data_IF_234813213015
#
_entry.id   IF_234813213015
#
_cell.length_a   1.000
_cell.length_b   1.000
_cell.length_c   1.000
_cell.angle_alpha   90.00
_cell.angle_beta   90.00
_cell.angle_gamma   90.00
#
_symmetry.space_group_name_H-M   'P 1'
#
loop_
_entity.id
_entity.type
_entity.pdbx_description
1 polymer ?
#
# COMPACT_ATOMS: atom_id res chain seq x y z
N UNK A 1 62.13 -10.69 37.01
CA UNK A 1 61.97 -9.58 36.20
C UNK A 1 62.37 -9.37 34.90
N UNK A 2 63.09 -10.74 34.36
CA UNK A 2 63.72 -10.77 32.91
C UNK A 2 62.65 -11.70 31.67
N UNK A 3 62.12 -12.43 31.93
CA UNK A 3 60.86 -12.85 31.18
C UNK A 3 60.11 -12.11 30.60
N UNK A 4 58.99 -11.12 31.87
CA UNK A 4 58.09 -10.82 30.85
C UNK A 4 58.64 -9.83 30.09
N UNK A 5 59.59 -9.12 30.13
CA UNK A 5 60.45 -7.86 29.08
C UNK A 5 60.38 -8.67 27.81
N UNK A 6 61.24 -10.16 27.71
CA UNK A 6 61.37 -10.85 26.97
C UNK A 6 60.47 -10.82 25.79
N UNK A 7 58.97 -11.50 26.97
CA UNK A 7 57.83 -11.89 25.93
C UNK A 7 57.08 -10.39 24.95
N UNK A 8 57.44 -9.64 25.82
CA UNK A 8 56.91 -8.02 24.98
C UNK A 8 58.09 -7.69 23.96
N UNK A 9 58.80 -7.72 23.85
CA UNK A 9 60.07 -7.60 22.70
C UNK A 9 59.59 -8.66 21.63
N UNK A 10 59.22 -10.17 21.92
CA UNK A 10 58.55 -10.98 20.69
C UNK A 10 57.48 -10.61 20.54
N UNK A 11 56.47 -10.47 21.18
CA UNK A 11 55.08 -9.43 20.62
C UNK A 11 55.28 -8.75 19.36
N UNK A 12 56.63 -7.82 20.02
CA UNK A 12 56.32 -6.46 18.67
C UNK A 12 57.32 -6.67 17.95
N UNK A 13 58.36 -7.73 17.67
CA UNK A 13 59.25 -8.35 16.49
C UNK A 13 58.15 -9.79 15.48
N UNK A 14 56.99 -10.19 16.35
CA UNK A 14 56.20 -10.96 15.68
C UNK A 14 55.43 -10.29 14.89
N UNK A 15 55.76 -9.13 14.16
CA UNK A 15 54.85 -8.71 12.98
C UNK A 15 53.68 -9.16 12.56
N UNK A 16 52.69 -9.18 13.48
CA UNK A 16 51.32 -9.47 13.17
C UNK A 16 51.26 -7.77 12.96
N UNK A 17 51.37 -7.61 12.06
CA UNK A 17 50.86 -6.09 10.92
C UNK A 17 48.86 -6.38 11.48
N UNK A 18 48.50 -5.73 12.33
CA UNK A 18 47.30 -5.94 12.43
C UNK A 18 46.30 -5.63 11.33
N UNK A 19 45.75 -6.54 10.72
CA UNK A 19 45.28 -6.75 9.53
C UNK A 19 44.18 -5.15 9.31
N UNK A 20 44.41 -4.40 8.66
CA UNK A 20 44.06 -2.73 8.76
C UNK A 20 42.40 -3.51 8.56
N UNK A 21 41.58 -2.85 9.79
CA UNK A 21 40.57 -3.32 10.13
C UNK A 21 39.68 -3.72 9.18
N UNK A 22 38.77 -4.83 8.12
CA UNK A 22 37.96 -4.81 6.94
C UNK A 22 37.11 -3.85 7.49
N UNK A 23 37.15 -2.72 6.13
CA UNK A 23 36.31 -1.64 6.21
C UNK A 23 34.96 -2.40 5.82
N UNK A 24 33.85 -1.70 7.47
CA UNK A 24 33.10 -2.42 8.00
C UNK A 24 31.70 -1.71 6.98
N UNK A 25 31.57 -0.59 7.22
CA UNK A 25 30.61 0.42 6.97
C UNK A 25 31.12 2.05 6.45
N UNK A 26 30.05 2.18 5.90
CA UNK A 26 30.52 3.79 4.74
C UNK A 26 31.14 4.85 5.87
N UNK A 27 30.61 5.16 7.26
CA UNK A 27 30.95 6.07 8.24
C UNK A 27 32.86 5.79 8.99
N UNK A 28 33.17 4.65 8.02
CA UNK A 28 35.11 4.81 8.53
C UNK A 28 35.30 5.86 8.07
N UNK A 29 34.95 6.42 7.09
CA UNK A 29 35.91 7.97 6.50
C UNK A 29 35.37 8.45 6.99
N UNK A 30 36.21 9.32 7.68
CA UNK A 30 35.83 10.80 8.77
C UNK A 30 36.13 11.77 8.47
N UNK A 31 36.74 11.88 6.97
CA UNK A 31 36.96 13.28 6.55
C UNK A 31 35.45 14.05 5.99
N UNK A 32 35.48 15.24 6.56
CA UNK A 32 34.29 16.03 6.25
C UNK A 32 34.12 16.02 4.68
N UNK A 33 34.51 15.80 3.71
CA UNK A 33 34.31 15.75 2.25
C UNK A 33 33.29 14.11 2.20
N UNK A 34 33.62 13.41 3.08
CA UNK A 34 33.06 12.19 3.02
C UNK A 34 31.66 11.59 3.35
N UNK A 35 31.98 12.67 4.34
CA UNK A 35 31.15 12.72 5.50
C UNK A 35 29.82 13.36 5.02
N UNK A 36 29.92 14.29 4.52
CA UNK A 36 28.69 15.70 3.61
C UNK A 36 28.24 15.26 2.15
N UNK A 37 29.46 14.30 1.40
CA UNK A 37 28.68 13.14 0.27
C UNK A 37 27.77 12.27 0.28
N UNK A 38 28.21 11.42 1.94
CA UNK A 38 27.37 10.48 2.22
C UNK A 38 26.13 11.25 2.79
N UNK A 39 25.78 12.22 3.43
CA UNK A 39 24.72 12.50 3.45
C UNK A 39 23.73 13.38 2.39
N UNK A 40 24.62 14.20 1.19
CA UNK A 40 23.78 14.01 0.04
C UNK A 40 23.32 13.09 -1.20
N UNK A 41 24.19 11.96 -0.49
CA UNK A 41 23.92 10.76 -1.41
C UNK A 41 22.08 10.24 -0.04
N UNK A 42 22.49 10.25 0.59
CA UNK A 42 21.37 9.46 1.45
C UNK A 42 20.03 10.22 1.62
N UNK A 43 20.10 11.86 1.37
CA UNK A 43 19.34 12.45 1.68
C UNK A 43 18.36 12.32 -0.40
N UNK A 44 19.19 12.14 -1.31
CA UNK A 44 18.92 11.70 -2.39
C UNK A 44 18.21 10.67 -2.54
N UNK A 45 18.61 9.58 -2.06
CA UNK A 45 18.08 8.31 -1.51
C UNK A 45 16.50 8.05 -1.13
N UNK A 46 16.88 8.65 0.10
CA UNK A 46 15.29 9.07 0.42
C UNK A 46 14.39 9.83 0.17
N UNK A 47 14.94 10.61 -0.67
CA UNK A 47 13.42 11.57 -1.32
C UNK A 47 13.40 10.45 -2.87
N UNK A 48 14.14 9.91 -3.55
CA UNK A 48 13.95 8.86 -4.50
C UNK A 48 13.02 7.67 -3.69
N UNK A 49 13.18 7.22 -2.82
CA UNK A 49 12.35 6.28 -2.02
C UNK A 49 11.77 6.98 -1.43
N UNK A 50 10.98 7.86 -1.33
CA UNK A 50 9.70 8.95 -0.95
C UNK A 50 8.90 8.59 -2.43
N UNK A 51 9.49 9.11 -3.42
CA UNK A 51 8.95 9.20 -4.81
C UNK A 51 8.16 7.50 -5.05
N UNK A 52 9.56 6.59 -4.55
CA UNK A 52 8.59 4.82 -4.30
C UNK A 52 7.41 4.80 -3.95
N UNK A 53 7.71 5.46 -2.04
CA UNK A 53 6.27 5.11 -1.27
C UNK A 53 5.31 6.56 -1.92
N UNK A 54 5.39 7.39 -2.67
CA UNK A 54 4.67 8.15 -3.47
C UNK A 54 3.93 7.08 -4.93
N UNK A 55 4.54 6.50 -5.36
CA UNK A 55 4.44 5.70 -6.41
C UNK A 55 3.48 4.51 -5.86
N UNK A 56 3.71 3.97 -4.86
CA UNK A 56 2.78 2.80 -4.73
C UNK A 56 1.72 3.18 -4.05
N UNK A 57 1.21 4.48 -2.96
CA UNK A 57 0.19 4.70 -2.82
C UNK A 57 -0.70 5.27 -3.81
N UNK A 58 0.10 5.99 -4.90
CA UNK A 58 -0.66 6.46 -6.41
C UNK A 58 -0.96 4.62 -7.01
N UNK A 59 -0.13 3.99 -7.54
CA UNK A 59 -0.34 2.63 -7.65
C UNK A 59 -1.98 2.23 -7.07
N UNK A 60 -1.87 2.02 -6.30
CA UNK A 60 -3.31 1.93 -5.04
C UNK A 60 -4.82 2.38 -4.92
N UNK A 61 -4.15 3.59 -5.18
CA UNK A 61 -5.44 5.04 -4.70
C UNK A 61 -5.57 6.00 -6.10
N UNK A 62 -5.08 5.93 -6.90
CA UNK A 62 -4.84 6.70 -8.10
C UNK A 62 -4.33 8.47 -7.74
N UNK A 63 -4.56 8.38 -7.00
CA UNK A 63 -3.89 9.66 -6.26
C UNK A 63 -2.53 10.29 -6.17
N UNK A 64 -2.36 11.37 -6.60
CA UNK A 64 -0.63 11.41 -6.60
C UNK A 64 0.61 11.84 -5.39
N UNK A 65 -0.32 12.00 -4.59
CA UNK A 65 -0.05 12.34 -3.29
C UNK A 65 -0.68 11.78 -2.03
N UNK A 66 -0.03 11.19 -1.29
CA UNK A 66 -0.67 10.89 0.40
C UNK A 66 -1.70 11.50 0.92
N UNK A 67 -0.47 12.94 0.91
CA UNK A 67 -1.38 14.02 1.54
C UNK A 67 -2.38 14.95 1.29
N UNK A 68 -2.63 14.48 0.00
CA UNK A 68 -3.91 15.09 -0.85
C UNK A 68 -4.68 14.68 -0.72
N UNK A 69 -4.74 13.45 -0.67
CA UNK A 69 -6.19 12.25 -0.60
C UNK A 69 -7.35 13.14 1.14
N UNK A 70 -7.97 13.43 0.62
CA UNK A 70 -9.19 13.80 2.20
C UNK A 70 -9.54 12.94 2.88
N UNK A 71 -8.91 11.44 2.85
CA UNK A 71 -9.28 10.82 3.61
C UNK A 71 -7.73 9.62 3.86
N UNK A 72 -6.90 10.54 3.65
CA UNK A 72 -5.53 10.07 3.77
C UNK A 72 -5.45 9.26 5.29
N UNK A 73 -5.96 9.89 6.34
CA UNK A 73 -5.66 9.01 7.30
C UNK A 73 -6.77 8.02 7.51
N UNK A 74 -8.12 8.17 7.27
CA UNK A 74 -8.97 6.66 6.90
C UNK A 74 -8.26 5.16 6.59
N UNK A 75 -7.67 5.87 5.05
CA UNK A 75 -6.53 4.71 4.76
C UNK A 75 -5.71 4.52 5.29
N UNK A 76 -4.95 5.14 6.16
CA UNK A 76 -3.99 4.84 7.02
C UNK A 76 -4.74 3.82 8.04
N UNK A 77 -6.17 4.44 8.72
CA UNK A 77 -6.15 3.64 9.92
C UNK A 77 -6.80 2.45 9.25
N UNK A 78 -7.55 2.20 7.96
CA UNK A 78 -8.17 0.72 7.51
C UNK A 78 -7.13 0.22 7.60
N UNK A 79 -5.51 0.47 7.14
CA UNK A 79 -4.78 -0.55 6.69
C UNK A 79 -4.26 -0.98 7.90
N UNK A 80 -4.23 -0.30 9.42
CA UNK A 80 -4.02 -0.54 10.99
C UNK A 80 -4.91 -1.80 11.73
N UNK A 81 -6.16 -1.68 11.54
CA UNK A 81 -7.23 -2.29 11.82
C UNK A 81 -7.28 -3.43 11.61
N UNK A 82 -6.92 -4.33 12.70
CA UNK A 82 -6.84 -5.67 12.30
C UNK A 82 -8.10 -6.36 12.28
N UNK A 83 -9.21 -5.69 12.94
CA UNK A 83 -10.90 -5.88 12.98
C UNK A 83 -11.75 -5.88 12.49
N UNK A 84 -11.79 -5.41 11.01
CA UNK A 84 -12.31 -4.87 10.04
C UNK A 84 -12.43 -6.03 8.97
N UNK A 85 -13.67 -6.61 8.84
CA UNK A 85 -13.57 -7.74 7.32
C UNK A 85 -12.58 -7.43 5.95
N UNK A 86 -12.37 -6.39 6.09
CA UNK A 86 -11.64 -6.04 5.35
C UNK A 86 -9.95 -5.36 5.45
N UNK A 87 -9.19 -6.52 5.94
CA UNK A 87 -8.15 -6.20 6.11
C UNK A 87 -7.42 -5.32 4.86
N UNK A 88 -6.88 -4.19 4.29
CA UNK A 88 -6.28 -3.61 3.31
C UNK A 88 -4.81 -4.44 3.40
N UNK A 89 -5.01 -6.02 3.08
CA UNK A 89 -3.82 -6.59 3.39
C UNK A 89 -2.75 -6.21 2.47
N UNK A 90 -1.51 -6.59 1.91
CA UNK A 90 -0.87 -6.67 1.31
C UNK A 90 -1.02 -7.55 -0.11
N UNK A 91 -1.82 -8.28 0.39
CA UNK A 91 -2.27 -9.35 -1.32
C UNK A 91 -3.60 -8.18 -2.02
N UNK A 92 -4.45 -7.61 -0.93
CA UNK A 92 -5.10 -6.89 -2.05
C UNK A 92 -4.44 -5.79 -2.93
N UNK A 93 -2.78 -5.18 -2.67
CA UNK A 93 -2.26 -4.11 -2.92
C UNK A 93 -2.02 -5.41 -4.44
N UNK A 94 -1.55 -6.32 -4.09
CA UNK A 94 -0.73 -7.38 -5.22
C UNK A 94 -1.89 -7.80 -6.53
N UNK A 95 -3.17 -7.73 -5.91
CA UNK A 95 -4.34 -8.48 -7.01
C UNK A 95 -5.41 -6.53 -7.32
N UNK A 96 -5.79 -5.65 -6.67
CA UNK A 96 -6.17 -4.47 -6.99
C UNK A 96 -5.46 -3.27 -7.12
N UNK A 97 -5.29 -2.16 -7.85
CA UNK A 97 -6.59 -2.05 -8.43
C UNK A 97 -6.76 -2.76 -9.99
N UNK A 98 -5.21 -3.19 -10.29
CA UNK A 98 -4.89 -3.83 -11.54
C UNK A 98 -4.98 -5.19 -11.73
N UNK A 99 -5.89 -6.27 -11.69
CA UNK A 99 -5.83 -7.37 -11.62
C UNK A 99 -4.33 -7.68 -12.55
N UNK A 100 -3.46 -8.35 -12.19
CA UNK A 100 -2.01 -8.62 -12.79
C UNK A 100 -2.92 -10.22 -13.84
N UNK A 101 -3.92 -10.89 -13.35
CA UNK A 101 -4.54 -11.84 -15.12
C UNK A 101 -4.33 -11.11 -15.79
N UNK A 102 -4.73 -10.03 -15.62
CA UNK A 102 -5.15 -9.03 -17.33
C UNK A 102 -4.34 -8.71 -17.51
N UNK A 103 -2.76 -8.13 -16.83
CA UNK A 103 -1.81 -7.04 -17.08
C UNK A 103 -0.81 -8.16 -16.47
N UNK A 104 -0.19 -9.13 -17.19
CA UNK A 104 1.10 -9.88 -16.64
C UNK A 104 2.37 -9.01 -16.16
N UNK A 105 2.56 -8.30 -16.45
CA UNK A 105 3.72 -6.88 -16.48
C UNK A 105 3.56 -6.64 -15.06
N UNK A 106 2.17 -6.42 -14.85
CA UNK A 106 1.91 -6.36 -13.11
C UNK A 106 2.43 -6.73 -12.14
N UNK A 107 2.89 -8.26 -12.30
CA UNK A 107 3.20 -9.07 -11.58
C UNK A 107 4.75 -8.89 -11.20
N UNK A 108 5.24 -8.47 -12.20
CA UNK A 108 6.61 -7.65 -12.56
C UNK A 108 7.04 -6.66 -11.75
N UNK A 109 6.13 -5.64 -11.77
CA UNK A 109 6.08 -4.34 -11.40
C UNK A 109 5.97 -4.66 -9.94
N UNK A 110 5.00 -5.35 -9.40
CA UNK A 110 4.33 -5.33 -7.93
C UNK A 110 5.56 -5.98 -7.30
N UNK A 111 6.12 -6.85 -7.88
CA UNK A 111 7.61 -7.83 -7.22
C UNK A 111 8.55 -7.11 -7.09
N UNK A 112 9.11 -6.36 -8.20
CA UNK A 112 10.29 -5.11 -8.02
C UNK A 112 9.96 -4.28 -7.01
N UNK A 113 8.43 -3.77 -6.62
CA UNK A 113 8.25 -3.05 -5.97
C UNK A 113 8.22 -3.19 -4.67
N UNK A 114 7.65 -4.25 -4.25
CA UNK A 114 7.67 -4.99 -2.96
C UNK A 114 9.21 -5.51 -2.41
N UNK A 115 10.33 -5.39 -3.48
CA UNK A 115 11.63 -5.82 -3.46
C UNK A 115 12.40 -5.01 -2.70
N UNK A 116 12.00 -3.76 -3.60
CA UNK A 116 12.19 -2.64 -3.63
C UNK A 116 12.11 -2.02 -2.38
N UNK A 117 10.85 -2.05 -1.67
CA UNK A 117 10.13 -1.60 -0.50
C UNK A 117 10.89 -2.58 0.95
N UNK A 118 11.62 -3.49 0.76
CA UNK A 118 12.07 -4.50 1.71
C UNK A 118 13.79 -4.60 1.88
N UNK A 119 14.00 -4.67 0.12
CA UNK A 119 15.68 -4.44 0.61
C UNK A 119 16.52 -3.46 0.63
N UNK A 120 16.13 -1.85 0.72
CA UNK A 120 16.24 -1.08 0.09
C UNK A 120 16.83 -0.57 1.61
N UNK A 121 15.48 -0.84 2.91
CA UNK A 121 15.85 -0.54 4.08
C UNK A 121 16.87 -1.41 4.80
N UNK A 122 16.59 -2.52 4.63
CA UNK A 122 18.01 -3.63 4.98
C UNK A 122 19.38 -3.25 4.95
N UNK A 123 19.83 -3.09 3.45
CA UNK A 123 20.59 -2.71 2.67
C UNK A 123 21.02 -1.47 3.70
N UNK A 124 20.22 -0.30 3.79
CA UNK A 124 20.82 1.23 4.07
C UNK A 124 21.00 0.17 5.86
N UNK A 125 20.35 -0.24 6.67
CA UNK A 125 20.59 -0.63 8.12
C UNK A 125 22.05 -1.05 7.96
N UNK A 126 22.31 -2.16 6.82
CA UNK A 126 23.91 -2.79 7.33
C UNK A 126 25.11 -1.88 6.57
N UNK A 127 24.40 -0.89 5.53
CA UNK A 127 25.67 -0.23 5.26
C UNK A 127 26.04 1.13 5.64
N UNK A 128 24.81 1.91 5.91
CA UNK A 128 25.20 2.93 6.60
C UNK A 128 25.03 2.93 8.46
N UNK A 129 23.88 2.57 8.99
CA UNK A 129 23.53 2.23 10.34
C UNK A 129 21.81 2.42 10.44
N UNK A 130 21.38 1.89 11.67
CA UNK A 130 19.90 1.82 11.92
C UNK A 130 19.26 3.03 12.05
N UNK A 131 19.88 4.02 12.19
CA UNK A 131 18.44 5.13 12.32
C UNK A 131 18.47 5.27 10.97
N UNK A 132 19.62 5.52 10.23
CA UNK A 132 19.25 6.18 9.00
C UNK A 132 18.36 5.29 8.09
N UNK A 133 18.29 3.71 8.93
CA UNK A 133 17.71 2.55 7.98
C UNK A 133 15.60 3.55 8.41
N UNK A 134 15.79 3.40 9.61
CA UNK A 134 14.28 4.20 10.24
C UNK A 134 13.65 5.03 9.41
N UNK A 135 14.32 6.02 8.73
CA UNK A 135 14.17 7.31 7.62
C UNK A 135 12.96 6.26 7.03
N UNK A 136 13.65 5.16 5.82
CA UNK A 136 13.43 4.49 5.27
C UNK A 136 12.05 3.45 5.37
N UNK A 137 11.89 3.20 6.74
CA UNK A 137 10.67 2.53 7.41
C UNK A 137 9.67 3.61 7.28
N UNK A 138 10.04 4.54 8.02
CA UNK A 138 8.83 5.53 8.33
C UNK A 138 8.70 5.98 6.82
N UNK A 139 8.98 6.03 6.07
CA UNK A 139 8.48 5.95 4.55
C UNK A 139 7.65 5.29 3.80
N UNK A 140 7.98 4.00 4.24
CA UNK A 140 7.16 3.10 3.75
C UNK A 140 5.26 3.25 4.83
N UNK A 141 5.96 3.51 6.09
CA UNK A 141 4.62 3.63 6.87
C UNK A 141 3.58 4.66 6.53
N UNK A 142 4.21 5.80 6.44
CA UNK A 142 3.19 7.23 5.74
C UNK A 142 3.46 7.35 4.44
N UNK A 143 4.45 7.24 3.64
CA UNK A 143 4.38 7.61 2.58
C UNK A 143 3.31 6.30 1.63
N UNK A 144 4.09 5.17 1.83
CA UNK A 144 3.07 4.22 0.87
C UNK A 144 1.65 4.01 1.74
N UNK A 145 1.33 4.05 3.21
CA UNK A 145 0.47 3.45 3.75
C UNK A 145 0.40 2.06 4.14
N UNK A 146 1.54 1.47 4.24
CA UNK A 146 1.76 0.01 4.85
C UNK A 146 2.47 0.02 5.94
N UNK A 147 1.87 0.09 6.80
CA UNK A 147 1.80 0.22 8.56
C UNK A 147 3.07 -0.87 8.79
N UNK A 148 2.18 -2.37 8.29
CA UNK A 148 2.36 -3.89 8.75
C UNK A 148 4.30 -3.91 8.18
N UNK A 149 3.76 -3.66 7.08
CA UNK A 149 5.63 -3.71 6.04
C UNK A 149 6.37 -2.80 6.58
N UNK A 150 5.73 -1.49 7.21
CA UNK A 150 7.15 -0.34 7.71
C UNK A 150 7.47 -1.49 9.08
N UNK A 151 6.58 -2.17 9.99
CA UNK A 151 6.85 -2.81 11.25
C UNK A 151 8.09 -4.13 11.10
N UNK A 152 7.18 -4.76 10.41
CA UNK A 152 8.19 -5.94 10.13
C UNK A 152 9.52 -5.25 9.36
N UNK A 153 9.88 -4.36 8.21
CA UNK A 153 11.25 -4.53 8.15
C UNK A 153 11.72 -3.24 9.07
N UNK A 154 10.96 -2.90 9.82
CA UNK A 154 11.71 -1.81 11.47
C UNK A 154 12.53 -3.63 11.61
N UNK A 155 11.68 -4.66 12.19
CA UNK A 155 12.22 -5.69 12.71
C UNK A 155 13.86 -6.23 12.16
N UNK A 156 13.30 -6.46 10.63
CA UNK A 156 14.31 -7.00 10.03
C UNK A 156 15.57 -6.01 10.13
N UNK A 157 15.40 -4.57 9.84
CA UNK A 157 16.80 -3.91 10.30
C UNK A 157 16.95 -4.07 11.39
N UNK A 158 16.60 -3.84 12.55
CA UNK A 158 17.42 -4.56 14.09
C UNK A 158 17.66 -5.94 13.59
N UNK A 159 17.43 -7.19 13.04
CA UNK A 159 18.06 -8.46 13.08
C UNK A 159 19.17 -8.24 12.29
N UNK A 160 19.36 -7.10 11.49
CA UNK A 160 20.24 -6.99 10.18
C UNK A 160 22.04 -6.42 10.84
N UNK A 161 21.47 -5.74 11.88
CA UNK A 161 22.50 -5.10 13.22
C UNK A 161 23.12 -5.38 13.77
N UNK A 162 22.01 -6.72 14.51
CA UNK A 162 22.50 -7.49 15.76
C UNK A 162 23.62 -8.08 15.04
N UNK A 163 24.73 -7.77 15.91
CA UNK A 163 26.04 -8.33 16.64
C UNK A 163 25.95 -9.93 16.55
N UNK A 164 25.04 -10.47 16.85
CA UNK A 164 24.82 -12.04 17.27
C UNK A 164 24.73 -12.93 15.93
N UNK A 165 24.14 -12.22 14.99
CA UNK A 165 23.67 -12.61 14.35
C UNK A 165 24.96 -12.31 12.72
N UNK A 166 25.36 -11.26 12.99
CA UNK A 166 26.30 -10.82 11.94
C UNK A 166 27.51 -12.67 11.54
N UNK A 167 27.17 -12.83 10.70
CA UNK A 167 27.94 -13.69 9.83
C UNK A 167 29.86 -12.69 9.19
N UNK A 168 30.29 -13.86 8.72
CA UNK A 168 31.77 -13.38 8.15
C UNK A 168 31.00 -13.05 6.66
N UNK A 169 30.30 -13.69 5.91
CA UNK A 169 29.74 -13.69 5.10
C UNK A 169 28.27 -12.86 4.98
N UNK A 170 28.21 -11.34 4.88
CA UNK A 170 27.05 -10.31 4.78
C UNK A 170 26.20 -10.64 4.15
N UNK A 171 26.06 -11.70 3.04
CA UNK A 171 25.23 -11.98 2.27
C UNK A 171 24.03 -12.82 3.28
N UNK A 172 24.60 -13.64 3.84
CA UNK A 172 23.64 -14.88 4.89
C UNK A 172 23.09 -13.68 6.09
N UNK A 173 23.81 -12.88 6.59
CA UNK A 173 22.89 -11.77 7.07
C UNK A 173 22.00 -11.36 6.82
N UNK A 174 21.99 -10.59 5.52
CA UNK A 174 20.80 -10.48 5.03
C UNK A 174 19.73 -10.94 4.47
N UNK A 175 19.93 -12.23 4.30
CA UNK A 175 18.87 -13.46 4.10
C UNK A 175 18.15 -13.86 5.60
N UNK A 176 19.18 -13.76 6.46
CA UNK A 176 18.81 -14.05 7.17
C UNK A 176 18.01 -13.16 8.23
N UNK A 177 18.15 -11.75 8.04
CA UNK A 177 17.36 -10.56 8.26
C UNK A 177 15.94 -10.43 7.54
N UNK A 178 15.80 -11.01 6.42
CA UNK A 178 14.95 -11.17 5.34
C UNK A 178 13.41 -12.43 6.12
N UNK A 179 13.44 -13.43 6.69
CA UNK A 179 12.98 -14.15 7.29
C UNK A 179 11.91 -13.79 8.05
N UNK A 180 11.44 -12.69 8.71
CA UNK A 180 10.59 -11.76 8.92
C UNK A 180 9.52 -11.47 8.19
N UNK A 181 9.95 -10.90 6.82
CA UNK A 181 9.28 -10.64 5.49
C UNK A 181 8.99 -11.65 4.92
N UNK A 182 9.58 -13.08 4.68
CA UNK A 182 8.78 -13.64 4.56
C UNK A 182 8.09 -14.24 4.89
N UNK A 183 7.92 -14.64 6.73
CA UNK A 183 6.73 -15.10 7.42
C UNK A 183 5.71 -14.04 7.09
N UNK A 184 5.78 -12.60 7.60
CA UNK A 184 4.80 -11.85 7.56
C UNK A 184 3.88 -12.27 5.65
N UNK A 185 4.58 -12.13 4.57
CA UNK A 185 4.16 -12.64 3.21
C UNK A 185 3.53 -13.54 3.16
N UNK A 186 3.99 -14.73 3.79
CA UNK A 186 3.31 -15.92 4.03
C UNK A 186 1.55 -15.91 5.27
N UNK A 187 1.98 -14.83 6.54
CA UNK A 187 0.51 -14.80 7.27
C UNK A 187 0.06 -13.97 6.43
N UNK A 188 -0.31 -12.52 5.21
CA UNK A 188 -0.89 -12.19 4.51
C UNK A 188 -1.54 -12.97 3.52
N UNK A 189 -1.02 -14.18 2.91
CA UNK A 189 -1.59 -14.69 1.96
C UNK A 189 -2.61 -15.51 3.00
N UNK A 190 -2.53 -16.12 3.70
CA UNK A 190 -3.28 -17.37 4.10
C UNK A 190 -4.58 -16.56 4.75
N UNK A 191 -4.99 -15.53 5.25
CA UNK A 191 -5.71 -14.44 5.74
C UNK A 191 -7.12 -14.01 4.58
N UNK A 192 -6.67 -15.02 3.20
CA UNK A 192 -7.73 -14.54 2.54
C UNK A 192 -9.08 -15.02 2.75
N UNK A 193 -10.08 -14.67 3.15
CA UNK A 193 -11.63 -14.75 2.61
C UNK A 193 -11.89 -15.49 1.42
N UNK A 194 -12.75 -16.40 1.22
CA UNK A 194 -12.66 -17.49 0.00
C UNK A 194 -11.61 -18.48 -0.54
N UNK A 195 -10.43 -18.66 0.06
CA UNK A 195 -9.12 -19.68 -0.34
C UNK A 195 -9.80 -20.56 -0.63
N UNK A 196 -10.51 -21.35 0.25
CA UNK A 196 -11.23 -22.88 0.33
C UNK A 196 -11.97 -22.71 -0.92
N UNK A 197 -12.13 -22.03 -2.03
CA UNK A 197 -13.26 -21.91 -3.39
C UNK A 197 -12.34 -21.75 -4.35
N UNK A 198 -11.43 -21.34 -4.50
CA UNK A 198 -10.40 -21.08 -5.50
C UNK A 198 -9.83 -22.51 -5.99
N UNK A 199 -9.48 -22.73 -7.78
CA UNK A 199 -9.03 -23.80 -8.27
C UNK A 199 -7.60 -23.67 -7.83
N UNK A 200 -6.67 -24.82 -7.80
CA UNK A 200 -5.20 -24.65 -7.56
C UNK A 200 -4.01 -23.87 -8.55
N UNK A 201 -4.65 -23.66 -9.76
CA UNK A 201 -4.53 -22.56 -10.44
C UNK A 201 -4.19 -21.55 -10.22
N UNK A 202 -5.26 -21.24 -9.92
CA UNK A 202 -5.90 -19.76 -8.90
C UNK A 202 -4.86 -19.22 -8.18
N UNK A 203 -5.13 -19.90 -7.05
CA UNK A 203 -4.39 -20.22 -5.94
C UNK A 203 -2.57 -19.78 -6.16
N UNK A 204 -2.05 -20.32 -7.11
CA UNK A 204 -0.36 -20.33 -7.33
C UNK A 204 -0.21 -18.57 -8.09
N UNK A 205 -1.69 -18.33 -8.92
CA UNK A 205 -1.31 -17.01 -9.68
C UNK A 205 -1.13 -15.81 -8.19
N UNK A 206 -1.92 -16.39 -7.42
CA UNK A 206 -1.86 -15.65 -5.90
C UNK A 206 -0.44 -15.44 -5.31
N UNK A 207 -0.15 -16.46 -5.58
CA UNK A 207 1.48 -16.27 -4.63
C UNK A 207 2.54 -15.87 -5.87
N UNK A 208 2.38 -15.53 -6.84
CA UNK A 208 3.44 -15.29 -8.01
C UNK A 208 3.95 -14.28 -7.87
N UNK A 209 3.24 -12.58 -7.30
CA UNK A 209 3.97 -11.60 -7.23
C UNK A 209 4.91 -11.72 -5.78
N UNK A 210 4.53 -12.25 -4.58
CA UNK A 210 5.23 -12.60 -3.69
C UNK A 210 6.73 -13.87 -4.00
N UNK A 211 6.38 -14.53 -4.48
CA UNK A 211 7.67 -15.08 -4.91
C UNK A 211 8.48 -14.15 -5.71
N UNK A 212 8.19 -13.72 -6.76
CA UNK A 212 8.65 -12.49 -7.82
C UNK A 212 9.70 -11.27 -6.79
N UNK A 213 8.93 -11.22 -5.88
CA UNK A 213 9.32 -9.77 -5.32
C UNK A 213 10.48 -10.71 -3.92
N UNK A 214 10.68 -11.87 -3.44
CA UNK A 214 11.10 -12.32 -2.85
C UNK A 214 12.49 -12.85 -3.81
N UNK A 215 12.66 -13.24 -4.48
CA UNK A 215 13.50 -13.59 -5.36
C UNK A 215 14.37 -12.31 -6.44
N UNK A 216 13.71 -11.15 -6.41
CA UNK A 216 14.08 -10.15 -6.87
C UNK A 216 15.17 -9.52 -5.69
N UNK A 217 14.60 -9.63 -4.39
CA UNK A 217 15.55 -9.00 -3.26
C UNK A 217 16.47 -9.51 -2.69
N UNK A 218 16.72 -10.67 -2.91
CA UNK A 218 17.35 -11.68 -2.68
C UNK A 218 18.57 -10.91 -3.58
N UNK A 219 18.25 -11.40 -5.45
CA UNK A 219 18.82 -10.55 -6.30
C UNK A 219 19.77 -9.55 -6.04
N UNK A 220 18.97 -8.70 -5.80
CA UNK A 220 18.76 -6.60 -5.57
C UNK A 220 20.32 -7.05 -4.52
N UNK A 221 20.20 -7.48 -3.11
CA UNK A 221 20.75 -7.91 -2.06
C UNK A 221 22.28 -7.98 -2.55
N UNK A 222 22.21 -9.55 -3.15
CA UNK A 222 23.46 -9.69 -3.67
C UNK A 222 24.10 -9.07 -4.71
N UNK A 223 23.83 -8.26 -5.69
CA UNK A 223 24.01 -7.73 -6.66
C UNK A 223 24.61 -6.43 -5.48
N UNK A 224 24.28 -5.88 -5.04
CA UNK A 224 24.60 -4.56 -4.02
C UNK A 224 25.33 -4.97 -3.16
N UNK A 225 25.81 -6.02 -2.46
CA UNK A 225 26.54 -6.01 -1.54
C UNK A 225 27.93 -6.44 -2.41
N UNK A 226 27.75 -7.20 -3.60
CA UNK A 226 29.25 -7.53 -4.40
C UNK A 226 29.29 -6.43 -5.01
N UNK A 227 28.71 -4.98 -5.35
CA UNK A 227 29.49 -4.09 -6.12
C UNK A 227 30.26 -3.25 -4.76
N UNK A 228 29.30 -2.76 -3.62
CA UNK A 228 29.72 -2.49 -2.38
C UNK A 228 31.00 -2.99 -1.50
N UNK A 229 31.27 -4.66 -1.89
CA UNK A 229 32.58 -5.22 -2.04
C UNK A 229 33.46 -4.52 -2.90
N UNK A 230 33.60 -4.76 -4.51
CA UNK A 230 34.33 -3.99 -5.07
C UNK A 230 34.91 -2.83 -4.80
N UNK A 231 33.38 -1.87 -4.84
CA UNK A 231 34.08 0.11 -4.27
C UNK A 231 34.49 0.02 -3.36
N UNK A 232 34.96 -1.29 -1.89
CA UNK A 232 35.30 -0.48 -0.75
C UNK A 232 34.48 0.11 -0.09
N UNK A 233 33.25 -0.25 -0.14
CA UNK A 233 32.33 0.69 0.55
C UNK A 233 32.03 1.86 0.39
N UNK A 234 32.91 2.57 -0.37
CA UNK A 234 32.43 3.98 -0.62
C UNK A 234 30.84 4.73 -1.31
N UNK A 235 30.56 5.79 -0.11
CA UNK A 235 29.38 6.15 0.28
C UNK A 235 28.65 6.50 -1.46
N UNK A 236 29.40 7.25 -2.28
CA UNK A 236 28.94 7.35 -3.83
C UNK A 236 28.69 6.07 -4.64
N UNK A 237 28.98 4.54 -3.73
CA UNK A 237 28.63 3.90 -5.15
C UNK A 237 27.52 3.24 -5.05
N UNK A 238 26.70 3.17 -3.23
CA UNK A 238 25.43 2.26 -3.36
C UNK A 238 24.22 3.62 -4.24
N UNK A 239 24.39 4.45 -3.86
CA UNK A 239 23.57 5.79 -4.42
C UNK A 239 22.64 5.78 -5.66
N UNK A 240 23.66 5.51 -6.91
CA UNK A 240 22.91 5.53 -8.11
C UNK A 240 22.54 3.74 -8.14
N UNK A 241 23.29 3.20 -7.45
CA UNK A 241 22.00 1.61 -7.38
C UNK A 241 20.77 1.35 -6.89
N UNK A 242 20.63 1.43 -5.84
CA UNK A 242 19.24 2.24 -5.44
C UNK A 242 18.84 2.80 -6.12
N UNK A 243 19.16 4.30 -6.82
CA UNK A 243 18.28 5.00 -7.23
C UNK A 243 17.73 3.73 -8.93
N UNK A 244 18.70 3.21 -9.52
CA UNK A 244 18.29 2.09 -10.60
C UNK A 244 17.05 1.47 -10.58
N UNK A 245 17.38 1.23 -9.11
CA UNK A 245 16.18 -0.09 -8.50
C UNK A 245 14.68 0.33 -8.43
N UNK A 246 15.04 2.12 -8.27
CA UNK A 246 13.60 2.97 -7.64
C UNK A 246 13.15 2.91 -9.63
N UNK A 247 14.06 3.63 -10.49
CA UNK A 247 13.48 4.21 -11.83
C UNK A 247 13.12 3.29 -12.46
N UNK A 248 13.29 1.69 -12.03
CA UNK A 248 13.13 0.30 -13.25
C UNK A 248 11.85 0.01 -13.14
N UNK A 249 11.02 0.42 -11.68
CA UNK A 249 9.94 -0.31 -11.65
C UNK A 249 8.76 1.03 -12.19
N UNK A 250 8.79 2.21 -11.82
CA UNK A 250 8.26 3.27 -12.54
C UNK A 250 8.35 3.58 -14.18
N UNK A 251 9.24 3.26 -14.66
CA UNK A 251 9.70 2.96 -16.24
C UNK A 251 9.15 1.65 -16.97
N UNK A 252 8.92 0.87 -16.06
CA UNK A 252 8.23 -0.90 -16.76
C UNK A 252 6.91 -0.18 -16.67
N UNK A 253 6.34 0.12 -15.50
CA UNK A 253 4.72 0.64 -15.37
C UNK A 253 4.47 1.70 -16.63
N UNK A 254 4.91 2.54 -16.57
CA UNK A 254 4.73 3.68 -17.65
C UNK A 254 4.92 3.34 -19.52
N UNK A 255 5.75 2.33 -19.55
CA UNK A 255 6.02 1.42 -20.49
C UNK A 255 4.95 0.51 -21.26
N UNK A 256 4.75 -0.12 -20.09
CA UNK A 256 4.30 -1.69 -20.49
C UNK A 256 2.15 -1.54 -20.10
N UNK A 257 2.25 -0.71 -19.25
CA UNK A 257 1.30 -0.58 -18.40
C UNK A 257 0.12 1.09 -18.69
N UNK A 258 0.86 2.07 -18.58
CA UNK A 258 0.10 3.00 -18.72
C UNK A 258 -0.58 3.47 -17.20
N UNK A 259 -0.58 4.96 -17.54
CA UNK A 259 -1.58 6.04 -16.89
C UNK A 259 -3.16 5.59 -16.72
N UNK A 260 -3.51 5.06 -18.10
CA UNK A 260 -4.67 5.00 -18.58
C UNK A 260 -5.20 3.73 -18.20
N UNK A 261 -4.96 2.33 -18.18
CA UNK A 261 -5.16 1.21 -17.58
C UNK A 261 -5.60 1.46 -16.11
N UNK A 262 -4.37 2.28 -15.37
CA UNK A 262 -4.77 2.18 -13.88
C UNK A 262 -5.93 3.23 -13.38
N UNK A 263 -6.17 4.22 -14.14
CA UNK A 263 -7.48 4.91 -14.24
C UNK A 263 -8.82 4.51 -14.84
N UNK A 264 -8.43 3.65 -15.34
CA UNK A 264 -9.70 2.78 -15.89
C UNK A 264 -10.03 1.84 -14.56
N UNK A 265 -8.96 0.62 -14.46
CA UNK A 265 -9.67 0.04 -13.69
C UNK A 265 -9.53 0.60 -12.03
N UNK A 266 -9.41 1.77 -11.99
CA UNK A 266 -9.86 2.64 -10.60
C UNK A 266 -11.88 2.92 -11.05
N UNK A 267 -11.60 3.33 -11.80
CA UNK A 267 -13.13 3.41 -12.21
C UNK A 267 -14.36 2.29 -12.48
N UNK A 268 -13.85 1.10 -13.19
CA UNK A 268 -14.35 0.23 -13.00
C UNK A 268 -14.46 -0.68 -11.52
N UNK A 269 -13.53 -0.32 -10.58
CA UNK A 269 -13.84 -1.05 -9.11
C UNK A 269 -14.61 0.07 -8.83
N UNK A 270 -14.01 1.01 -8.43
CA UNK A 270 -15.33 2.51 -7.75
C UNK A 270 -17.35 2.06 -8.84
N UNK A 271 -17.13 2.28 -9.61
CA UNK A 271 -18.46 2.18 -10.33
C UNK A 271 -19.19 1.28 -11.34
N UNK A 272 -18.04 0.17 -11.38
CA UNK A 272 -18.27 -0.96 -12.82
C UNK A 272 -19.38 -1.86 -12.06
N UNK A 273 -19.84 -3.26 -12.60
CA UNK A 273 -20.91 -3.85 -12.30
C UNK A 273 -20.34 -4.86 -10.75
N UNK A 274 -19.08 -5.18 -10.88
CA UNK A 274 -18.61 -5.90 -9.65
C UNK A 274 -18.31 -4.73 -8.44
N UNK A 275 -18.42 -3.28 -8.68
CA UNK A 275 -18.12 -2.71 -7.44
C UNK A 275 -19.23 -3.10 -6.22
N UNK A 276 -18.27 -3.07 -4.95
CA UNK A 276 -18.55 -2.79 -3.68
C UNK A 276 -18.35 -1.66 -2.68
N UNK A 277 -18.63 -0.54 -3.71
CA UNK A 277 -18.02 0.79 -3.03
C UNK A 277 -19.50 1.50 -3.41
N UNK A 278 -19.54 1.49 -4.70
CA UNK A 278 -20.63 2.23 -5.32
C UNK A 278 -22.05 1.91 -6.03
N UNK A 279 -23.02 2.32 -5.68
CA UNK A 279 -23.78 1.33 -6.27
C UNK A 279 -24.41 -0.39 -5.74
N UNK A 280 -24.31 -0.40 -4.23
CA UNK A 280 -24.55 -1.32 -3.72
C UNK A 280 -26.13 -1.44 -3.43
N UNK A 281 -26.07 -3.20 -4.17
CA UNK A 281 -27.58 -3.68 -3.52
C UNK A 281 -28.16 -3.97 -2.18
N UNK A 282 -26.93 -3.75 -1.37
CA UNK A 282 -27.46 -3.66 0.03
C UNK A 282 -26.45 -2.76 1.09
N UNK A 283 -27.40 -1.83 1.39
CA UNK A 283 -26.92 -0.70 2.09
C UNK A 283 -27.31 -1.19 3.69
N UNK A 284 -26.46 -0.88 4.39
CA UNK A 284 -26.09 -0.42 5.55
C UNK A 284 -27.10 -0.27 6.24
N UNK A 285 -28.20 -0.54 7.13
CA UNK A 285 -29.77 0.36 7.29
C UNK A 285 -28.99 1.01 8.46
N UNK A 286 -28.00 0.73 9.47
CA UNK A 286 -27.81 1.58 10.73
C UNK A 286 -27.33 2.69 10.66
N UNK A 287 -25.99 2.77 9.59
CA UNK A 287 -25.81 3.90 8.89
C UNK A 287 -26.41 5.11 7.90
N UNK A 288 -26.94 4.32 7.27
CA UNK A 288 -28.05 5.29 6.57
C UNK A 288 -29.21 6.11 7.83
N UNK A 289 -29.58 5.28 8.67
CA UNK A 289 -31.07 5.68 9.54
C UNK A 289 -30.03 6.80 10.60
N UNK A 290 -28.75 6.30 10.73
CA UNK A 290 -27.66 7.37 11.83
C UNK A 290 -27.73 8.86 10.53
N UNK A 291 -27.25 9.03 9.61
CA UNK A 291 -27.25 9.83 8.52
C UNK A 291 -28.50 10.33 8.17
N UNK A 292 -29.69 9.88 8.39
CA UNK A 292 -30.52 10.66 7.95
C UNK A 292 -31.16 11.33 9.12
N UNK A 293 -31.01 10.82 10.38
CA UNK A 293 -31.06 11.54 11.65
C UNK A 293 -30.60 12.79 11.86
N UNK A 294 -29.30 12.47 11.57
CA UNK A 294 -28.02 13.59 11.27
C UNK A 294 -28.80 14.84 10.45
N UNK A 295 -29.25 14.84 9.28
CA UNK A 295 -30.17 15.90 8.19
C UNK A 295 -31.47 16.37 9.43
N UNK A 296 -32.12 15.20 10.04
CA UNK A 296 -32.93 15.87 10.50
C UNK A 296 -32.02 16.80 11.87
N UNK A 297 -31.30 16.60 12.58
CA UNK A 297 -30.52 17.54 12.98
C UNK A 297 -30.38 19.20 13.05
N UNK A 298 -29.58 19.00 11.78
CA UNK A 298 -28.98 20.29 11.30
C UNK A 298 -30.49 21.34 10.34
N UNK A 299 -31.25 20.54 10.42
CA UNK A 299 -32.05 21.15 9.78
C UNK A 299 -33.74 21.88 10.82
N UNK A 300 -33.27 20.95 12.09
CA UNK A 300 -34.23 21.43 13.41
C UNK A 300 -34.15 23.13 13.95
N UNK A 301 -35.03 23.65 14.54
CA UNK A 301 -34.73 24.91 15.11
C UNK A 301 -33.91 24.81 16.68
N UNK A 302 -33.21 25.85 17.09
CA UNK A 302 -32.56 25.55 18.00
C UNK A 302 -33.46 25.99 18.84
N UNK A 303 -33.16 24.99 20.11
CA UNK A 303 -32.84 24.06 20.67
C UNK A 303 -32.84 22.71 20.28
N UNK A 304 -31.26 22.46 19.50
CA UNK A 304 -31.45 20.93 18.53
C UNK A 304 -31.82 20.17 19.35
N UNK A 305 -32.47 18.92 19.15
CA UNK A 305 -33.55 17.73 19.83
C UNK A 305 -31.81 16.80 19.99
N UNK A 306 -31.88 15.54 20.86
CA UNK A 306 -30.83 14.91 21.14
C UNK A 306 -31.17 13.95 20.14
N UNK A 307 -29.64 13.42 19.32
CA UNK A 307 -29.54 12.45 18.07
C UNK A 307 -30.32 11.02 18.22
N UNK A 308 -30.40 10.65 19.08
CA UNK A 308 -30.98 9.57 19.69
C UNK A 308 -32.24 9.28 19.83
N UNK A 309 -33.15 10.28 20.18
CA UNK A 309 -34.49 10.21 19.93
C UNK A 309 -34.85 10.64 18.46
N UNK A 310 -33.88 11.47 17.46
CA UNK A 310 -33.78 11.07 16.09
C UNK A 310 -33.82 9.96 15.51
N UNK A 311 -32.49 8.98 15.96
CA UNK A 311 -32.48 7.87 15.43
C UNK A 311 -33.14 6.73 15.76
N UNK A 312 -34.49 7.05 16.87
CA UNK A 312 -35.05 6.05 17.10
C UNK A 312 -36.98 6.48 16.52
N UNK A 313 -37.47 7.83 15.90
CA UNK A 313 -38.03 8.12 15.08
C UNK A 313 -37.63 8.16 13.99
N UNK A 314 -36.61 8.31 13.31
CA UNK A 314 -36.22 7.26 11.81
C UNK A 314 -36.55 6.53 11.82
N UNK A 315 -36.02 5.39 12.86
CA UNK A 315 -36.00 3.95 12.72
C UNK A 315 -37.61 3.16 13.03
N UNK A 316 -38.42 3.88 13.68
CA UNK A 316 -39.80 3.35 14.07
C UNK A 316 -40.56 3.70 12.68
N UNK A 317 -40.41 5.30 11.99
CA UNK A 317 -40.83 5.84 10.44
C UNK A 317 -40.48 4.93 9.60
N UNK A 318 -39.24 4.24 9.72
CA UNK A 318 -38.59 3.30 8.52
C UNK A 318 -39.47 1.79 8.85
N UNK A 319 -39.93 1.57 9.99
CA UNK A 319 -40.75 -0.05 10.24
C UNK A 319 -41.77 0.56 9.92
N UNK A 320 -42.24 1.18 10.28
CA UNK A 320 -44.13 1.59 10.02
C UNK A 320 -44.01 1.56 8.80
N UNK A 321 -43.54 2.11 7.62
CA UNK A 321 -43.58 2.41 6.29
C UNK A 321 -43.36 0.90 5.31
N UNK A 322 -42.24 0.33 6.20
CA UNK A 322 -41.94 -1.21 5.71
C UNK A 322 -43.04 -1.85 5.75
N UNK A 323 -43.70 -2.21 7.21
CA UNK A 323 -45.26 -2.79 7.13
C UNK A 323 -46.10 -2.33 6.42
N UNK A 324 -46.27 -1.45 5.46
CA UNK A 324 -47.08 -0.85 4.77
C UNK A 324 -46.85 -0.67 2.92
N UNK A 325 -45.50 -1.25 3.07
CA UNK A 325 -44.87 -1.34 1.79
C UNK A 325 -44.80 -0.10 1.05
N UNK A 326 -44.52 1.30 1.93
CA UNK A 326 -44.46 2.61 1.07
C UNK A 326 -43.16 3.08 1.56
N UNK A 327 -41.86 2.59 1.70
CA UNK A 327 -41.03 2.44 1.87
C UNK A 327 -40.12 3.46 1.13
N UNK A 328 -40.81 4.21 0.49
CA UNK A 328 -40.47 4.80 -0.98
C UNK A 328 -40.79 6.51 0.02
N UNK A 329 -41.62 6.76 0.32
CA UNK A 329 -42.08 8.11 1.21
C UNK A 329 -40.63 8.22 2.20
N UNK A 330 -40.09 7.30 3.22
CA UNK A 330 -39.81 7.01 4.11
C UNK A 330 -38.13 8.26 3.96
N UNK A 331 -37.97 8.50 5.15
CA UNK A 331 -36.77 10.01 5.36
C UNK A 331 -35.59 9.53 4.78
N UNK A 332 -35.35 8.21 4.92
CA UNK A 332 -34.32 7.02 4.75
C UNK A 332 -34.68 6.97 3.21
N UNK A 333 -35.27 6.97 2.61
CA UNK A 333 -35.43 6.66 1.03
C UNK A 333 -35.04 8.07 0.65
N UNK A 334 -35.44 9.34 1.30
CA UNK A 334 -34.91 10.64 0.68
C UNK A 334 -33.36 10.74 0.45
N UNK A 335 -32.83 10.43 1.84
CA UNK A 335 -31.33 10.72 2.58
C UNK A 335 -30.46 9.66 0.99
N UNK A 336 -30.85 8.47 1.36
CA UNK A 336 -30.48 7.60 0.03
C UNK A 336 -30.62 7.80 -1.34
N UNK A 337 -31.90 8.35 -1.37
CA UNK A 337 -31.92 9.21 -2.90
C UNK A 337 -30.78 9.74 -3.08
N UNK A 338 -30.44 11.01 -2.46
CA UNK A 338 -29.51 11.82 -2.72
C UNK A 338 -28.31 11.66 -2.32
N UNK A 339 -27.98 10.52 -1.68
CA UNK A 339 -26.33 9.72 -1.58
C UNK A 339 -26.15 9.32 -2.89
N UNK A 340 -27.67 8.59 -3.51
CA UNK A 340 -27.34 7.63 -4.80
C UNK A 340 -27.52 8.73 -6.40
N UNK A 341 -27.96 9.88 -6.20
CA UNK A 341 -27.47 10.87 -6.92
C UNK A 341 -26.18 11.00 -7.07
N UNK A 342 -25.72 11.77 -6.03
CA UNK A 342 -24.36 12.09 -5.81
C UNK A 342 -23.55 11.26 -6.28
N UNK A 343 -23.61 9.71 -6.21
CA UNK A 343 -22.59 9.16 -6.72
C UNK A 343 -22.86 8.89 -8.13
N UNK A 344 -23.81 8.85 -8.98
CA UNK A 344 -24.11 9.08 -10.38
C UNK A 344 -23.39 10.00 -10.51
N UNK A 345 -23.82 11.40 -10.56
CA UNK A 345 -23.07 12.71 -11.09
C UNK A 345 -21.48 12.52 -10.25
N UNK A 346 -20.95 11.79 -9.53
CA UNK A 346 -19.66 11.75 -9.15
C UNK A 346 -18.88 10.79 -10.51
N UNK A 347 -19.70 9.75 -10.54
CA UNK A 347 -19.49 8.59 -12.00
C UNK A 347 -19.66 9.18 -13.07
N UNK A 348 -20.57 9.90 -13.55
CA UNK A 348 -20.14 10.70 -14.74
C UNK A 348 -18.89 11.56 -14.70
N UNK A 349 -19.16 12.54 -13.94
CA UNK A 349 -17.74 13.53 -13.58
C UNK A 349 -16.39 12.61 -13.76
N UNK A 350 -16.05 11.46 -13.49
CA UNK A 350 -14.93 11.29 -13.45
C UNK A 350 -14.67 9.87 -15.03
N UNK A 351 -16.18 10.10 -15.48
CA UNK A 351 -15.85 9.15 -16.45
C UNK A 351 -15.57 10.49 -17.82
N UNK A 352 -15.82 11.53 -17.33
CA UNK A 352 -15.45 13.08 -18.16
C UNK A 352 -14.29 12.97 -18.43
N UNK A 353 -13.80 13.36 -17.07
CA UNK A 353 -12.18 13.19 -16.66
C UNK A 353 -11.57 12.68 -17.34
N UNK A 354 -11.53 10.99 -17.12
CA UNK A 354 -10.91 10.15 -18.10
C UNK A 354 -10.87 10.38 -19.30
N UNK A 355 -12.12 10.98 -20.02
CA UNK A 355 -12.32 11.06 -21.60
C UNK A 355 -11.65 12.08 -22.33
N UNK A 356 -11.51 13.13 -21.37
CA UNK A 356 -10.67 14.49 -21.13
C UNK A 356 -8.93 14.07 -21.33
N UNK A 357 -8.16 13.50 -20.18
CA UNK A 357 -7.15 13.29 -20.25
C UNK A 357 -6.33 12.25 -20.69
N UNK A 358 -7.13 11.10 -21.24
CA UNK A 358 -6.88 10.36 -22.58
C UNK A 358 -7.54 10.01 -23.32
N UNK A 359 -7.68 11.14 -24.48
CA UNK A 359 -8.86 10.78 -25.50
C UNK A 359 -8.75 9.87 -26.36
N UNK A 360 -7.33 9.31 -26.74
CA UNK A 360 -7.00 8.21 -27.71
C UNK A 360 -6.71 6.88 -26.93
N UNK A 361 -6.65 6.53 -26.04
CA UNK A 361 -6.81 5.72 -25.08
C UNK A 361 -8.02 4.51 -25.46
N UNK A 362 -7.21 3.00 -25.47
CA UNK A 362 -8.55 2.21 -25.85
C UNK A 362 -9.52 1.52 -25.25
N UNK A 363 -9.19 2.08 -23.66
CA UNK A 363 -10.61 2.17 -22.78
C UNK A 363 -11.70 3.33 -22.95
N UNK A 364 -11.56 4.01 -24.14
CA UNK A 364 -12.83 5.53 -24.25
C UNK A 364 -14.07 4.10 -24.41
N UNK A 365 -14.20 3.47 -25.00
CA UNK A 365 -15.57 2.95 -25.28
C UNK A 365 -15.63 1.85 -24.04
N UNK A 366 -15.48 1.69 -23.13
CA UNK A 366 -15.50 0.89 -21.87
C UNK A 366 -16.18 2.01 -20.90
N UNK A 367 -15.30 3.23 -20.71
CA UNK A 367 -15.84 4.08 -20.09
C UNK A 367 -16.78 4.97 -20.57
N UNK A 368 -17.05 4.98 -21.85
CA UNK A 368 -18.61 5.66 -22.40
C UNK A 368 -19.46 4.54 -21.79
N UNK A 369 -19.14 3.40 -22.23
CA UNK A 369 -20.48 2.15 -21.50
C UNK A 369 -20.95 2.63 -20.15
N UNK A 370 -19.58 2.36 -18.88
CA UNK A 370 -19.83 3.03 -17.54
C UNK A 370 -20.54 4.01 -17.51
N UNK A 371 -20.27 5.23 -18.55
CA UNK A 371 -20.81 6.94 -18.05
C UNK A 371 -22.79 6.38 -18.65
N UNK A 372 -22.87 5.37 -19.28
CA UNK A 372 -24.14 5.02 -20.29
C UNK A 372 -24.91 4.45 -19.19
N UNK A 373 -24.08 3.63 -18.28
CA UNK A 373 -24.81 2.86 -17.09
C UNK A 373 -25.15 3.69 -16.05
N UNK A 374 -24.13 4.32 -15.61
CA UNK A 374 -24.65 5.26 -14.67
C UNK A 374 -25.39 6.54 -15.09
N UNK A 375 -25.81 7.09 -16.45
CA UNK A 375 -26.74 8.06 -16.56
C UNK A 375 -28.33 6.78 -16.90
N UNK A 376 -28.10 5.39 -16.78
CA UNK A 376 -29.54 5.28 -16.79
C UNK A 376 -29.98 4.11 -15.49
N UNK A 377 -29.00 4.21 -14.51
CA UNK A 377 -29.48 3.65 -13.63
C UNK A 377 -29.98 4.21 -12.97
N UNK A 378 -31.54 3.44 -12.66
CA UNK A 378 -32.38 4.34 -11.83
C UNK A 378 -32.67 3.58 -10.64
N UNK A 379 -32.80 4.51 -9.37
CA UNK A 379 -33.44 3.56 -8.30
C UNK A 379 -34.73 3.25 -8.27
N UNK A 380 -34.81 1.83 -8.17
CA UNK A 380 -36.34 1.90 -7.64
C UNK A 380 -37.04 2.64 -6.11
N UNK A 381 -37.91 2.98 -5.80
CA UNK A 381 -38.05 3.78 -4.67
C UNK A 381 -38.70 3.00 -3.88
N UNK A 382 -38.72 1.60 -3.79
CA UNK A 382 -39.02 1.03 -3.16
C UNK A 382 -37.88 -0.08 -2.75
N UNK A 383 -37.91 0.14 -1.95
CA UNK A 383 -36.57 -0.85 -0.65
C UNK A 383 -37.46 -1.79 0.08
N UNK A 384 -36.37 -2.96 0.71
CA UNK A 384 -36.43 -3.89 1.44
C UNK A 384 -35.81 -3.90 2.75
N UNK A 385 -36.53 -3.85 4.09
CA UNK A 385 -35.79 -3.61 5.16
C UNK A 385 -36.02 -4.86 5.99
N UNK A 386 -34.62 -6.22 5.66
CA UNK A 386 -34.38 -7.04 6.69
C UNK A 386 -33.17 -7.28 7.32
N UNK A 387 -33.41 -7.69 8.69
CA UNK A 387 -32.41 -7.76 9.67
C UNK A 387 -31.44 -7.13 9.15
N UNK A 388 -32.08 -5.61 9.73
CA UNK A 388 -30.65 -4.29 9.41
C UNK A 388 -30.35 -4.18 8.33
N UNK A 389 -30.60 -4.88 7.43
CA UNK A 389 -30.09 -4.06 5.90
C UNK A 389 -31.28 -3.51 4.92
N UNK A 390 -30.82 -2.84 4.36
CA UNK A 390 -31.74 -1.79 3.26
C UNK A 390 -31.05 -3.02 2.01
N UNK A 391 -32.18 -3.03 1.34
CA UNK A 391 -32.29 -4.36 0.23
C UNK A 391 -32.80 -2.89 -1.09
N UNK A 392 -31.19 -2.19 -1.97
CA UNK A 392 -31.30 -1.69 -2.89
C UNK A 392 -32.13 -1.92 -4.32
N UNK A 393 -32.92 -2.35 -5.10
CA UNK A 393 -33.53 -2.81 -5.84
C UNK A 393 -32.99 -1.78 -7.11
N UNK A 394 -32.15 -1.62 -8.23
CA UNK A 394 -32.04 -1.33 -9.32
C UNK A 394 -32.60 -1.70 -10.53
N UNK A 395 -32.97 -0.83 -11.69
CA UNK A 395 -33.08 -1.46 -12.60
C UNK A 395 -32.12 -1.30 -14.01
N UNK A 396 -30.95 -2.25 -14.42
CA UNK A 396 -30.46 -1.86 -15.68
C UNK A 396 -31.47 -2.60 -16.66
N UNK A 397 -31.95 -1.74 -17.53
CA UNK A 397 -32.15 -1.51 -18.77
C UNK A 397 -31.51 -2.12 -20.13
#
# INVERSE_FOLDING_TARGET
>A
MGLARAWSVIQRASGRAEEPPAITDVWRWTGRKYRVRAVLFLLTDALLFAGLGCFTFWLRTGHALPFSAQQYWGYLWQSFDPTLERQTTLLEFLLQPIPAQQVPWMFVIHGLVMASLTAIPILVAMLYRLPFALVFTAIIGFFAALPWLAITVTFCCCLACWKRIQFSFRYATALISLSPVVLYYLMATRNTPGIDRLAPLELVKLYLPVVIALIAACVVMAIVLIIARVVNHRPGAIAPLMAILFVTPVVLFETKVGRDELRYRLLERGFGPGSREHFLRHADAEKTIFRAAEVMRDAAPDPQPPIDSLIQLVRDDLKLRAAVGQTGQSRVAKTVMVDWYAQKDLAISECRRFRRHFPYSEYVPSVLYLQGRATDLRLNREFAYLQDSLILTHNED
#
